data_IF_019062464796
#
_entry.id   IF_019062464796
#
_cell.length_a   1.000
_cell.length_b   1.000
_cell.length_c   1.000
_cell.angle_alpha   90.00
_cell.angle_beta   90.00
_cell.angle_gamma   90.00
#
_symmetry.space_group_name_H-M   'P 1'
#
loop_
_entity.id
_entity.type
_entity.pdbx_description
1 polymer ?
#
# COMPACT_ATOMS: atom_id res chain seq x y z
N UNK A 1 24.77 32.63 10.03
CA UNK A 1 23.38 31.58 9.52
C UNK A 1 22.79 30.36 10.41
N UNK A 2 21.33 31.31 10.95
CA UNK A 2 20.43 30.49 11.77
C UNK A 2 19.98 29.89 10.60
N UNK A 3 19.76 28.23 10.58
CA UNK A 3 18.67 27.06 9.90
C UNK A 3 17.28 27.78 9.92
N UNK A 4 17.10 28.35 8.99
CA UNK A 4 15.50 28.74 8.54
C UNK A 4 14.79 27.42 8.23
N UNK A 5 15.30 26.22 8.59
CA UNK A 5 14.47 24.67 8.24
C UNK A 5 14.10 24.35 9.97
N UNK A 6 14.78 25.17 10.77
CA UNK A 6 14.52 24.48 12.43
C UNK A 6 12.99 25.59 12.84
N UNK A 7 12.58 26.15 11.99
CA UNK A 7 11.08 26.97 12.50
C UNK A 7 9.88 26.90 11.49
N UNK A 8 9.77 25.37 10.96
CA UNK A 8 8.36 24.75 10.98
C UNK A 8 8.03 24.46 12.14
N UNK A 9 7.52 25.57 12.90
CA UNK A 9 7.20 25.83 14.56
C UNK A 9 6.22 24.46 14.75
N UNK A 10 6.89 24.10 16.02
CA UNK A 10 6.56 23.11 16.98
C UNK A 10 4.88 22.91 16.33
N UNK A 11 4.45 24.10 16.55
CA UNK A 11 2.43 24.32 16.79
C UNK A 11 1.91 23.67 15.14
N UNK A 12 2.79 23.61 14.05
CA UNK A 12 2.06 23.31 12.72
C UNK A 12 2.39 22.07 12.94
N UNK A 13 2.92 21.08 13.48
CA UNK A 13 2.89 19.41 13.93
C UNK A 13 2.30 19.17 14.53
N UNK A 14 1.80 19.59 15.80
CA UNK A 14 1.00 19.24 17.23
C UNK A 14 -0.19 18.73 16.82
N UNK A 15 -0.18 17.63 16.94
CA UNK A 15 -1.98 16.79 17.15
C UNK A 15 -2.47 17.52 17.69
N UNK A 16 -4.30 17.48 17.43
CA UNK A 16 -5.03 17.37 18.43
C UNK A 16 -5.44 16.42 19.02
N UNK A 17 -5.24 16.21 20.35
CA UNK A 17 -5.03 15.27 21.47
C UNK A 17 -6.58 15.36 21.99
N UNK A 18 -7.19 14.15 21.42
CA UNK A 18 -8.97 13.90 22.25
C UNK A 18 -8.53 13.05 23.39
N UNK A 19 -9.11 13.80 24.13
CA UNK A 19 -8.65 12.76 25.99
C UNK A 19 -10.60 12.69 26.24
N UNK A 20 -10.72 11.76 27.66
CA UNK A 20 -11.93 11.80 27.87
C UNK A 20 -12.89 12.95 27.93
N UNK A 21 -12.67 14.06 27.91
CA UNK A 21 -13.30 15.25 28.41
C UNK A 21 -14.11 15.59 26.78
N UNK A 22 -13.91 15.31 26.02
CA UNK A 22 -13.63 15.87 24.51
C UNK A 22 -15.17 15.92 24.24
N UNK A 23 -16.07 14.98 24.85
CA UNK A 23 -17.42 14.80 24.38
C UNK A 23 -18.15 16.08 24.75
N UNK A 24 -17.89 17.20 25.11
CA UNK A 24 -18.79 18.43 25.33
C UNK A 24 -18.22 19.47 24.12
N UNK A 25 -17.32 19.16 23.85
CA UNK A 25 -16.25 20.30 23.23
C UNK A 25 -16.84 20.31 21.83
N UNK A 26 -17.46 20.95 20.81
CA UNK A 26 -17.34 21.38 19.14
C UNK A 26 -16.04 21.64 18.56
N UNK A 27 -15.83 20.60 17.78
CA UNK A 27 -14.65 20.59 17.21
C UNK A 27 -14.42 21.02 15.68
N UNK A 28 -14.35 22.11 15.69
CA UNK A 28 -14.69 22.95 14.36
C UNK A 28 -13.13 23.24 13.86
N UNK A 29 -11.80 22.88 14.37
CA UNK A 29 -10.37 22.80 13.45
C UNK A 29 -9.85 21.49 13.15
N UNK A 30 -10.55 20.20 13.24
CA UNK A 30 -10.17 19.05 12.71
C UNK A 30 -9.68 19.51 11.28
N UNK A 31 -10.43 20.13 10.36
CA UNK A 31 -9.78 19.90 8.99
C UNK A 31 -8.23 20.48 8.57
N UNK A 32 -7.97 19.38 7.86
CA UNK A 32 -5.91 19.45 7.37
C UNK A 32 -5.61 19.62 8.50
N UNK A 33 -6.07 19.21 10.34
CA UNK A 33 -5.17 18.94 11.30
C UNK A 33 -5.22 17.33 11.49
N UNK A 34 -3.63 16.80 11.92
CA UNK A 34 -3.94 15.46 12.59
C UNK A 34 -4.52 15.35 14.10
N UNK A 35 -5.25 14.88 13.72
CA UNK A 35 -6.24 14.40 15.68
C UNK A 35 -5.56 13.04 15.76
N UNK A 36 -5.86 12.99 16.91
CA UNK A 36 -5.47 11.88 17.91
C UNK A 36 -6.05 11.28 19.01
N UNK A 37 -6.47 10.61 19.14
CA UNK A 37 -7.35 10.06 20.41
C UNK A 37 -6.32 9.27 21.41
N UNK A 38 -5.98 9.96 22.44
CA UNK A 38 -4.96 9.48 23.36
C UNK A 38 -5.61 8.43 24.72
N UNK A 39 -7.26 7.74 24.35
CA UNK A 39 -8.15 6.87 25.09
C UNK A 39 -7.79 5.57 24.62
N UNK A 40 -8.31 5.02 25.87
CA UNK A 40 -7.91 3.37 25.73
C UNK A 40 -9.35 2.79 24.91
N UNK A 41 -10.26 3.87 25.29
CA UNK A 41 -11.49 3.56 24.83
C UNK A 41 -12.12 4.24 23.99
N UNK A 42 -13.15 4.36 23.31
CA UNK A 42 -13.86 4.94 22.30
C UNK A 42 -14.45 6.10 23.15
N UNK A 43 -14.18 7.04 21.83
CA UNK A 43 -15.37 8.32 21.90
C UNK A 43 -15.95 9.20 21.51
N UNK A 44 -16.43 10.11 21.87
CA UNK A 44 -17.49 10.62 20.81
C UNK A 44 -17.03 12.04 20.42
N UNK A 45 -16.73 12.48 19.60
CA UNK A 45 -16.34 13.82 19.26
C UNK A 45 -17.63 14.53 18.10
N UNK A 46 -17.61 15.66 18.60
CA UNK A 46 -18.81 16.42 17.49
C UNK A 46 -18.02 17.38 16.64
N UNK A 47 -18.18 17.03 15.33
CA UNK A 47 -17.82 18.08 14.46
C UNK A 47 -19.15 18.89 13.47
N UNK A 48 -19.44 20.05 13.80
CA UNK A 48 -20.20 20.89 12.99
C UNK A 48 -21.48 20.26 13.07
N UNK A 49 -21.79 20.22 14.30
CA UNK A 49 -22.79 19.71 14.89
C UNK A 49 -23.16 18.01 15.21
N UNK A 50 -22.44 17.32 14.70
CA UNK A 50 -22.69 16.12 13.93
C UNK A 50 -21.56 14.81 14.99
N UNK A 51 -22.20 14.10 15.30
CA UNK A 51 -21.64 13.49 16.45
C UNK A 51 -20.73 12.10 15.66
N UNK A 52 -19.53 11.59 16.02
CA UNK A 52 -18.86 10.42 15.47
C UNK A 52 -17.72 9.72 16.64
N UNK A 53 -18.33 8.60 16.23
CA UNK A 53 -17.43 7.20 17.38
C UNK A 53 -16.02 7.40 16.74
N UNK A 54 -15.04 7.48 17.70
CA UNK A 54 -13.81 7.65 17.67
C UNK A 54 -13.35 6.67 17.80
N UNK A 55 -12.40 5.66 17.50
CA UNK A 55 -12.08 4.42 17.99
C UNK A 55 -10.75 5.07 19.01
N UNK A 56 -10.52 3.71 20.19
CA UNK A 56 -9.12 4.09 20.83
C UNK A 56 -8.21 4.28 20.41
N UNK A 57 -7.18 4.68 21.08
CA UNK A 57 -5.75 5.08 20.40
C UNK A 57 -5.62 5.55 18.40
N UNK A 58 -6.67 5.80 17.87
CA UNK A 58 -6.92 5.96 16.49
C UNK A 58 -6.18 7.66 16.78
N UNK A 59 -5.36 7.65 15.41
CA UNK A 59 -4.68 8.82 14.94
C UNK A 59 -6.02 8.90 13.16
N UNK A 60 -5.96 10.11 13.24
CA UNK A 60 -6.80 10.09 11.32
C UNK A 60 -6.24 11.63 11.09
N UNK A 61 -6.44 12.20 9.83
CA UNK A 61 -5.94 13.09 9.17
C UNK A 61 -7.52 13.55 8.29
N UNK A 62 -8.50 14.95 8.30
CA UNK A 62 -9.30 14.72 7.19
C UNK A 62 -8.71 15.70 6.38
N UNK A 63 -8.40 15.24 4.84
CA UNK A 63 -7.63 16.46 4.22
C UNK A 63 -7.95 15.74 2.93
N UNK A 64 -7.62 16.76 1.87
CA UNK A 64 -7.87 15.67 0.73
C UNK A 64 -5.92 16.33 0.25
N UNK A 65 -5.55 15.69 -0.93
CA UNK A 65 -4.25 14.93 -1.70
C UNK A 65 -3.06 16.61 -1.69
N UNK A 66 -4.19 17.46 -1.74
CA UNK A 66 -3.37 18.86 -1.43
C UNK A 66 -2.86 19.19 -0.09
N UNK A 67 -3.04 18.78 0.48
CA UNK A 67 -3.29 19.08 2.50
C UNK A 67 -2.92 17.81 2.84
N UNK A 68 -2.45 17.19 2.30
CA UNK A 68 -1.75 16.09 2.63
C UNK A 68 -0.30 16.12 3.64
N UNK A 69 0.47 17.55 3.45
CA UNK A 69 1.67 17.76 4.32
C UNK A 69 1.41 17.06 5.87
N UNK A 70 0.92 17.39 7.22
CA UNK A 70 0.44 17.42 7.93
C UNK A 70 0.30 15.95 8.54
N UNK A 71 0.00 15.05 7.48
CA UNK A 71 0.55 13.73 7.33
C UNK A 71 1.85 13.03 7.24
N UNK A 72 2.62 13.52 6.27
CA UNK A 72 3.88 13.75 6.19
C UNK A 72 5.17 14.61 7.69
N UNK A 73 4.39 15.10 8.14
CA UNK A 73 5.39 16.19 9.18
C UNK A 73 4.53 15.19 10.36
N UNK A 74 3.75 14.72 10.41
CA UNK A 74 3.41 13.78 12.00
C UNK A 74 4.15 12.42 11.55
N UNK A 75 4.45 11.90 10.40
CA UNK A 75 5.46 10.48 10.00
C UNK A 75 6.68 10.85 10.46
N UNK A 76 7.01 12.08 9.82
CA UNK A 76 8.95 12.31 10.54
C UNK A 76 8.82 12.76 11.96
N UNK A 77 7.84 13.14 12.43
CA UNK A 77 8.10 13.20 14.28
C UNK A 77 7.48 11.85 14.74
N UNK A 78 6.93 11.07 14.36
CA UNK A 78 6.46 10.00 15.13
C UNK A 78 6.95 9.05 14.67
N UNK A 79 7.89 8.58 13.51
CA UNK A 79 8.22 7.83 12.91
C UNK A 79 7.24 6.61 11.75
N UNK A 80 7.34 5.86 10.96
CA UNK A 80 6.95 5.66 9.72
C UNK A 80 6.31 4.43 9.64
N UNK A 81 6.04 4.29 8.90
CA UNK A 81 4.84 3.14 9.03
C UNK A 81 5.48 1.54 8.43
N UNK A 82 5.22 0.22 8.98
CA UNK A 82 5.32 -0.84 8.94
C UNK A 82 4.30 -1.79 8.01
N UNK A 83 3.03 -0.89 8.21
CA UNK A 83 1.78 -1.71 7.61
C UNK A 83 1.25 -0.29 6.56
N UNK A 84 1.19 -0.39 5.78
CA UNK A 84 0.14 0.97 4.51
C UNK A 84 -1.05 -0.04 4.03
N UNK A 85 -2.39 0.39 4.05
CA UNK A 85 -3.06 -0.22 3.29
C UNK A 85 -3.73 0.84 2.54
N UNK A 86 -4.26 0.66 1.25
CA UNK A 86 -4.49 1.89 0.64
C UNK A 86 -5.70 1.48 -0.47
N UNK A 87 -7.01 2.40 -0.13
CA UNK A 87 -7.99 1.82 -1.34
C UNK A 87 -8.52 3.18 -2.20
N UNK A 88 -7.45 3.48 -2.94
CA UNK A 88 -7.60 5.09 -4.17
C UNK A 88 -9.17 5.12 -4.24
N UNK A 89 -9.58 6.10 -4.68
CA UNK A 89 -11.30 6.77 -4.96
C UNK A 89 -10.96 6.05 -6.98
N UNK A 90 -10.94 4.95 -7.18
CA UNK A 90 -10.53 4.70 -8.73
C UNK A 90 -11.77 5.15 -9.37
N UNK A 91 -11.73 5.15 -11.50
CA UNK A 91 -12.40 6.09 -11.70
C UNK A 91 -13.10 5.01 -12.30
N UNK A 92 -14.76 5.25 -12.10
CA UNK A 92 -15.85 4.63 -12.46
C UNK A 92 -16.78 5.59 -13.15
N UNK A 93 -17.43 4.62 -14.62
CA UNK A 93 -18.27 5.58 -15.46
C UNK A 93 -19.40 5.41 -14.73
N UNK A 94 -19.46 4.71 -13.85
CA UNK A 94 -20.87 4.46 -13.10
C UNK A 94 -20.99 5.86 -11.96
N UNK A 95 -19.42 5.77 -11.43
CA UNK A 95 -19.60 6.80 -10.48
C UNK A 95 -20.14 8.46 -10.85
N UNK A 96 -19.06 8.88 -12.40
CA UNK A 96 -18.95 9.78 -13.32
C UNK A 96 -20.14 10.37 -13.43
N UNK A 97 -20.89 9.33 -13.76
CA UNK A 97 -22.51 10.15 -13.91
C UNK A 97 -22.98 10.31 -12.81
N UNK A 98 -23.24 9.83 -11.84
CA UNK A 98 -23.48 10.82 -10.63
C UNK A 98 -22.90 11.99 -10.03
N UNK A 99 -21.97 12.23 -10.61
CA UNK A 99 -21.16 13.74 -9.57
C UNK A 99 -21.43 13.45 -8.47
N UNK A 100 -20.81 11.89 -7.99
CA UNK A 100 -21.10 11.53 -6.47
C UNK A 100 -20.14 12.00 -5.95
N UNK A 101 -18.43 12.31 -6.29
CA UNK A 101 -16.92 12.05 -5.57
C UNK A 101 -16.47 13.06 -6.76
N UNK A 102 -15.60 13.65 -5.87
CA UNK A 102 -14.33 14.36 -6.48
C UNK A 102 -13.04 12.92 -7.06
N UNK A 103 -13.55 12.54 -7.74
CA UNK A 103 -12.19 11.38 -8.17
C UNK A 103 -10.90 12.02 -8.15
N UNK A 104 -10.43 10.89 -7.92
CA UNK A 104 -8.77 11.02 -7.80
C UNK A 104 -8.47 10.66 -9.50
N UNK A 105 -7.76 11.25 -10.54
CA UNK A 105 -7.31 10.81 -11.27
C UNK A 105 -6.02 9.72 -11.32
N UNK A 106 -6.05 9.02 -12.09
CA UNK A 106 -5.09 7.53 -11.83
C UNK A 106 -3.40 8.28 -11.53
N UNK A 107 -3.40 9.39 -12.45
CA UNK A 107 -2.49 9.82 -12.24
C UNK A 107 -1.94 10.80 -11.26
N UNK A 108 -2.42 11.42 -10.62
CA UNK A 108 -2.42 11.70 -9.62
C UNK A 108 -1.64 11.12 -8.10
N UNK A 109 -2.28 9.68 -8.70
CA UNK A 109 -1.55 8.53 -7.50
C UNK A 109 -0.48 8.73 -7.04
N UNK A 110 0.09 8.59 -8.07
CA UNK A 110 1.69 8.89 -7.91
C UNK A 110 2.76 10.06 -7.59
N UNK A 111 1.77 11.19 -6.98
CA UNK A 111 2.10 12.36 -6.54
C UNK A 111 2.14 11.96 -4.77
N UNK A 112 1.16 11.16 -4.08
CA UNK A 112 1.67 10.69 -2.60
C UNK A 112 3.13 10.04 -3.10
N UNK A 113 3.75 10.48 -2.07
CA UNK A 113 5.09 10.21 -1.68
C UNK A 113 5.33 8.95 -0.12
N UNK A 114 5.19 7.60 -1.02
CA UNK A 114 4.98 6.59 0.21
C UNK A 114 6.71 6.71 0.66
N UNK A 115 7.31 6.72 -0.43
CA UNK A 115 8.64 7.22 0.37
C UNK A 115 8.85 8.08 2.03
N UNK A 116 8.11 8.98 1.89
CA UNK A 116 7.99 9.79 3.03
C UNK A 116 6.97 9.01 4.35
N UNK A 117 6.33 8.20 3.84
CA UNK A 117 5.08 7.12 5.14
C UNK A 117 5.83 5.96 5.23
N UNK A 118 6.66 4.78 4.46
CA UNK A 118 6.90 3.77 4.67
C UNK A 118 8.35 3.56 5.04
N UNK A 119 8.17 2.94 6.07
CA UNK A 119 9.16 2.21 6.87
C UNK A 119 10.36 1.06 6.10
N UNK A 120 11.58 1.09 6.05
CA UNK A 120 12.24 0.42 5.48
C UNK A 120 11.73 -1.39 5.53
N UNK A 121 11.28 -2.13 4.37
CA UNK A 121 10.80 -3.41 4.71
C UNK A 121 9.25 -3.42 4.92
N UNK A 122 8.50 -2.12 4.90
CA UNK A 122 7.56 -2.15 5.29
C UNK A 122 6.58 -2.45 4.22
N UNK A 123 5.53 -3.05 4.35
CA UNK A 123 4.12 -4.41 3.94
C UNK A 123 3.42 -3.22 2.87
N UNK A 124 3.48 -3.19 2.09
CA UNK A 124 2.38 -1.99 1.06
C UNK A 124 0.96 -2.72 0.50
N UNK A 125 -0.08 -2.91 0.62
CA UNK A 125 -1.35 -3.37 -0.21
C UNK A 125 -2.06 -2.43 -0.61
N UNK A 126 -2.53 -2.19 -2.08
CA UNK A 126 -3.41 -1.63 -2.50
C UNK A 126 -4.74 -2.69 -3.15
N UNK A 127 -5.25 -1.64 -2.55
CA UNK A 127 -7.11 -2.51 -3.55
C UNK A 127 -7.08 -1.74 -4.93
N UNK A 128 -7.24 -2.80 -5.31
CA UNK A 128 -7.56 -2.69 -7.02
C UNK A 128 -9.05 -3.02 -7.30
N UNK A 129 -9.95 -2.09 -8.58
CA UNK A 129 -10.75 -3.09 -8.70
C UNK A 129 -10.72 -4.07 -9.73
N UNK A 130 -11.69 -5.00 -10.44
CA UNK A 130 -11.29 -5.84 -10.98
C UNK A 130 -10.84 -5.99 -12.47
N UNK A 131 -10.11 -4.68 -12.60
CA UNK A 131 -9.64 -4.10 -14.44
C UNK A 131 -7.99 -4.82 -14.25
N UNK A 132 -7.44 -5.53 -14.94
CA UNK A 132 -6.82 -5.90 -15.10
C UNK A 132 -5.06 -5.16 -15.79
N UNK A 133 -5.75 -4.17 -16.57
CA UNK A 133 -5.72 -2.48 -16.77
C UNK A 133 -4.73 -2.18 -15.63
N UNK A 134 -5.76 -1.74 -14.32
CA UNK A 134 -5.17 -0.72 -12.86
C UNK A 134 -4.40 -1.97 -12.33
N UNK A 135 -4.12 -3.22 -12.01
CA UNK A 135 -3.15 -4.30 -11.45
C UNK A 135 -2.35 -4.39 -12.07
N UNK A 136 -2.12 -3.93 -13.64
CA UNK A 136 -0.67 -3.55 -14.76
C UNK A 136 -0.12 -2.47 -14.16
N UNK A 137 -0.79 -1.27 -14.33
CA UNK A 137 -0.38 0.12 -13.45
C UNK A 137 0.35 -0.23 -12.16
N UNK A 138 -0.36 -0.61 -11.24
CA UNK A 138 0.28 -0.79 -9.86
C UNK A 138 1.19 -1.75 -10.02
N UNK A 139 2.20 -2.32 -10.43
CA UNK A 139 2.65 -3.10 -10.83
C UNK A 139 3.85 -2.81 -11.67
N UNK A 140 3.77 -2.46 -13.04
CA UNK A 140 4.92 -1.88 -13.68
C UNK A 140 5.26 -0.20 -13.32
N UNK A 141 4.07 0.77 -12.91
CA UNK A 141 4.09 1.95 -13.13
C UNK A 141 3.98 2.60 -11.61
N UNK A 142 3.03 2.55 -10.41
CA UNK A 142 3.47 2.31 -8.95
C UNK A 142 4.25 2.16 -8.35
N UNK A 143 4.12 1.06 -8.05
CA UNK A 143 5.10 0.22 -7.25
C UNK A 143 6.58 0.42 -7.47
N UNK A 144 7.09 0.24 -8.85
CA UNK A 144 8.73 0.75 -9.28
C UNK A 144 8.86 2.76 -8.68
N UNK A 145 7.95 3.57 -9.05
CA UNK A 145 7.87 4.57 -8.98
C UNK A 145 7.88 5.02 -7.30
N UNK A 146 7.82 3.89 -6.72
CA UNK A 146 7.34 3.91 -4.89
C UNK A 146 8.25 3.10 -4.31
N UNK A 147 9.13 2.73 -5.12
CA UNK A 147 10.44 2.08 -4.74
C UNK A 147 9.95 0.95 -4.07
N UNK A 148 8.62 0.45 -4.34
CA UNK A 148 7.87 -1.14 -3.78
C UNK A 148 8.26 -2.43 -5.10
N UNK A 149 9.01 -2.85 -4.33
CA UNK A 149 9.00 -4.52 -4.69
C UNK A 149 7.86 -5.48 -4.93
N UNK A 150 6.83 -5.72 -6.32
CA UNK A 150 5.92 -6.57 -5.95
C UNK A 150 6.00 -8.04 -5.09
N UNK A 151 5.00 -8.77 -4.87
CA UNK A 151 5.07 -9.63 -3.91
C UNK A 151 3.86 -10.91 -3.96
N UNK A 152 2.84 -10.58 -3.96
CA UNK A 152 1.70 -11.10 -3.73
C UNK A 152 0.56 -10.06 -4.87
N UNK A 153 -0.54 -11.22 -4.61
CA UNK A 153 -2.28 -10.65 -5.46
C UNK A 153 -3.01 -11.46 -4.65
N UNK A 154 -3.98 -10.74 -4.07
CA UNK A 154 -4.46 -11.26 -3.05
C UNK A 154 -6.10 -11.25 -3.18
N UNK A 155 -7.06 -11.62 -2.95
CA UNK A 155 -8.30 -12.14 -3.81
C UNK A 155 -9.46 -11.85 -2.48
N UNK A 156 -10.29 -11.02 -2.19
CA UNK A 156 -11.31 -10.70 -1.54
C UNK A 156 -12.60 -11.49 -2.31
N UNK A 157 -13.04 -12.86 -1.64
CA UNK A 157 -14.01 -13.39 -2.28
C UNK A 157 -15.70 -12.73 -1.69
N UNK A 158 -16.17 -12.24 -1.84
CA UNK A 158 -17.57 -11.91 -1.35
C UNK A 158 -18.85 -12.24 -1.46
N UNK A 159 -19.54 -12.87 -0.18
CA UNK A 159 -20.49 -13.06 0.15
C UNK A 159 -22.01 -12.34 0.55
N UNK A 160 -23.27 -13.16 0.21
CA UNK A 160 -24.43 -12.46 1.19
C UNK A 160 -24.52 -13.17 2.50
N UNK A 161 -25.35 -12.90 3.34
CA UNK A 161 -25.19 -13.20 4.72
C UNK A 161 -26.17 -14.91 4.52
N UNK A 162 -26.47 -15.59 3.37
CA UNK A 162 -27.29 -16.77 2.92
C UNK A 162 -26.18 -17.56 2.60
N UNK A 163 -25.02 -17.27 1.99
CA UNK A 163 -23.66 -18.13 2.19
C UNK A 163 -23.34 -18.21 0.11
N UNK A 164 -24.31 -17.39 -0.46
CA UNK A 164 -24.13 -17.59 -1.50
C UNK A 164 -23.09 -16.37 -2.06
N UNK A 165 -22.65 -16.55 -3.39
CA UNK A 165 -21.63 -15.02 -3.95
C UNK A 165 -22.81 -14.21 -4.33
N UNK A 166 -22.09 -12.93 -4.15
CA UNK A 166 -22.93 -11.87 -4.44
C UNK A 166 -23.11 -11.56 -5.67
N UNK A 167 -22.38 -11.93 -7.05
CA UNK A 167 -22.54 -12.35 -8.28
C UNK A 167 -21.44 -13.74 -8.93
N UNK A 168 -22.04 -14.32 -10.13
CA UNK A 168 -21.37 -15.15 -10.27
C UNK A 168 -20.18 -15.14 -10.62
N UNK A 169 -19.33 -16.06 -10.89
CA UNK A 169 -17.86 -16.39 -11.06
C UNK A 169 -17.76 -15.52 -12.46
N UNK A 170 -18.15 -16.30 -12.91
CA UNK A 170 -18.40 -15.88 -14.77
C UNK A 170 -19.07 -14.53 -15.38
N UNK A 171 -19.61 -13.96 -14.74
CA UNK A 171 -20.23 -12.72 -14.99
C UNK A 171 -19.39 -11.53 -15.58
N UNK A 172 -19.67 -11.22 -16.24
CA UNK A 172 -18.91 -10.25 -17.75
C UNK A 172 -18.96 -8.59 -17.23
N UNK A 173 -19.34 -8.45 -16.44
CA UNK A 173 -19.88 -6.88 -15.68
C UNK A 173 -19.29 -6.44 -13.98
N UNK A 174 -19.49 -7.57 -13.52
CA UNK A 174 -19.70 -7.57 -11.95
C UNK A 174 -18.85 -8.80 -11.65
N UNK A 175 -17.89 -8.87 -11.22
CA UNK A 175 -17.08 -9.91 -10.42
C UNK A 175 -17.51 -10.67 -8.74
N UNK A 176 -17.97 -11.51 -8.31
CA UNK A 176 -17.82 -11.29 -7.03
C UNK A 176 -16.98 -11.29 -6.21
N UNK A 177 -15.57 -10.71 -6.14
CA UNK A 177 -14.48 -10.88 -5.91
C UNK A 177 -13.72 -9.55 -6.53
N UNK A 178 -13.13 -8.68 -5.27
CA UNK A 178 -11.85 -7.49 -5.33
C UNK A 178 -10.42 -8.14 -5.11
N UNK A 179 -9.46 -7.60 -5.61
CA UNK A 179 -8.03 -7.90 -5.81
C UNK A 179 -6.99 -6.70 -4.69
N UNK A 180 -6.52 -7.39 -4.22
CA UNK A 180 -5.56 -7.02 -3.21
C UNK A 180 -4.13 -6.63 -3.71
N UNK A 181 -3.09 -6.09 -4.43
CA UNK A 181 -2.05 -5.67 -4.71
C UNK A 181 -1.37 -5.45 -3.72
N UNK A 182 -0.39 -6.87 -3.22
CA UNK A 182 0.79 -6.92 -2.12
C UNK A 182 2.08 -6.35 -2.79
N UNK A 183 2.76 -5.41 -1.99
CA UNK A 183 4.39 -5.37 -2.47
C UNK A 183 4.74 -4.69 -1.17
N UNK A 184 6.41 -4.53 -1.20
CA UNK A 184 7.40 -4.33 -0.26
C UNK A 184 8.04 -3.63 -0.08
N UNK A 185 8.16 -2.29 0.30
CA UNK A 185 8.85 -0.71 0.20
C UNK A 185 10.12 -1.44 0.42
N UNK A 186 10.85 -0.96 -0.45
CA UNK A 186 12.36 -0.91 -0.11
C UNK A 186 12.70 0.81 -0.33
N UNK A 187 13.89 0.74 0.89
CA UNK A 187 14.87 2.22 1.20
C UNK A 187 15.44 1.90 -0.09
N UNK A 188 16.31 2.98 -1.27
CA UNK A 188 17.40 3.31 -1.28
C UNK A 188 18.22 3.64 -0.72
N UNK A 189 19.35 2.67 0.13
CA UNK A 189 20.71 2.92 0.31
C UNK A 189 21.15 4.12 -0.15
N UNK A 190 21.27 5.02 0.76
CA UNK A 190 21.93 6.36 0.31
C UNK A 190 23.72 6.57 0.90
N UNK A 191 24.01 5.52 0.47
CA UNK A 191 25.36 5.41 0.87
C UNK A 191 25.98 4.46 -0.41
N UNK A 192 26.35 5.06 -1.59
CA UNK A 192 27.36 4.66 -2.86
C UNK A 192 27.26 5.77 -4.05
N UNK A 193 28.93 6.42 -3.80
CA UNK A 193 28.83 7.61 -4.75
C UNK A 193 29.79 6.51 -5.74
N UNK A 194 29.48 5.13 -6.35
CA UNK A 194 30.06 4.52 -7.12
C UNK A 194 29.05 4.37 -8.47
N UNK A 195 29.65 5.11 -9.40
CA UNK A 195 28.70 5.57 -10.61
C UNK A 195 28.42 4.20 -11.49
N UNK A 196 27.65 3.03 -10.74
CA UNK A 196 26.98 1.97 -11.61
C UNK A 196 25.68 1.94 -11.34
N UNK A 197 25.18 2.23 -12.29
CA UNK A 197 23.44 1.55 -11.97
C UNK A 197 23.16 0.41 -11.57
N UNK A 198 22.33 0.65 -10.45
CA UNK A 198 22.07 -0.71 -9.70
C UNK A 198 21.26 -1.29 -10.76
N UNK A 199 21.46 -2.84 -10.81
CA UNK A 199 20.76 -3.97 -11.78
C UNK A 199 19.37 -3.83 -11.54
N UNK A 200 19.06 -3.37 -12.56
CA UNK A 200 17.42 -3.61 -13.15
C UNK A 200 17.21 -5.15 -12.63
N UNK A 201 16.35 -5.24 -11.11
CA UNK A 201 15.55 -5.98 -10.56
C UNK A 201 14.44 -6.50 -10.93
N UNK A 202 14.41 -7.02 -12.12
CA UNK A 202 13.15 -7.70 -12.63
C UNK A 202 13.02 -8.67 -11.80
N UNK A 203 11.98 -8.69 -11.20
CA UNK A 203 11.13 -10.18 -11.03
C UNK A 203 11.32 -10.93 -11.82
N UNK A 204 12.06 -11.88 -12.25
CA UNK A 204 11.32 -12.91 -12.79
C UNK A 204 10.39 -13.65 -12.30
N UNK A 205 9.34 -13.23 -13.30
CA UNK A 205 8.03 -14.25 -13.60
C UNK A 205 8.56 -15.62 -13.89
N UNK A 206 7.91 -16.84 -12.67
CA UNK A 206 8.40 -18.18 -12.95
C UNK A 206 7.60 -18.36 -14.15
N UNK A 207 7.51 -19.01 -15.27
CA UNK A 207 7.31 -19.52 -16.03
C UNK A 207 5.83 -20.05 -15.74
N UNK A 208 4.75 -19.87 -15.94
CA UNK A 208 3.47 -20.42 -15.99
C UNK A 208 3.14 -20.85 -17.40
N UNK A 209 3.97 -22.23 -17.79
CA UNK A 209 3.54 -22.79 -19.61
C UNK A 209 2.35 -23.67 -18.83
N UNK A 210 1.66 -23.22 -19.06
CA UNK A 210 -0.11 -23.78 -19.58
C UNK A 210 -0.85 -22.83 -19.94
N UNK A 211 -0.95 -23.13 -21.54
CA UNK A 211 -2.09 -22.52 -22.46
C UNK A 211 -1.81 -23.02 -23.55
N UNK A 212 -2.57 -24.40 -23.95
CA UNK A 212 -2.57 -24.38 -25.45
C UNK A 212 -3.49 -23.86 -25.90
N UNK A 213 -3.06 -23.46 -27.43
CA UNK A 213 -3.56 -22.70 -28.07
C UNK A 213 -3.97 -23.80 -29.47
N UNK A 214 -5.05 -24.50 -29.70
CA UNK A 214 -5.44 -25.71 -30.53
C UNK A 214 -5.09 -24.60 -31.99
N UNK A 215 -4.61 -25.17 -33.11
CA UNK A 215 -5.08 -25.13 -34.08
C UNK A 215 -5.45 -24.14 -35.30
N UNK A 216 -4.94 -23.77 -35.85
CA UNK A 216 -4.89 -24.47 -37.85
C UNK A 216 -4.15 -23.54 -38.80
N UNK A 217 -3.23 -24.28 -39.41
CA UNK A 217 -3.29 -23.92 -40.67
C UNK A 217 -1.91 -24.08 -41.20
N UNK A 218 -1.14 -25.18 -42.36
CA UNK A 218 -0.30 -24.77 -43.25
C UNK A 218 1.07 -25.01 -42.71
N UNK A 219 1.97 -25.99 -43.31
CA UNK A 219 1.83 -26.78 -44.47
C UNK A 219 3.25 -26.12 -45.00
N UNK A 220 4.31 -26.86 -44.90
CA UNK A 220 5.12 -26.96 -46.05
C UNK A 220 6.65 -27.87 -45.35
N UNK A 221 7.19 -28.74 -46.18
CA UNK A 221 8.93 -29.21 -45.81
C UNK A 221 9.61 -28.36 -46.22
N UNK A 222 10.85 -28.57 -45.99
CA UNK A 222 11.99 -28.95 -46.31
C UNK A 222 13.64 -29.20 -45.74
N UNK A 223 13.61 -30.36 -45.52
CA UNK A 223 15.14 -30.72 -45.55
C UNK A 223 16.27 -30.49 -44.79
N UNK A 224 16.83 -31.24 -43.89
CA UNK A 224 18.40 -31.09 -43.30
C UNK A 224 19.07 -31.42 -45.14
N UNK A 225 20.60 -31.08 -44.83
CA UNK A 225 21.69 -31.86 -44.91
C UNK A 225 23.18 -32.05 -44.02
N UNK A 226 23.02 -33.02 -43.55
CA UNK A 226 24.15 -33.26 -42.57
C UNK A 226 25.80 -32.84 -43.42
N UNK A 227 26.49 -32.53 -43.31
CA UNK A 227 27.55 -33.02 -43.02
C UNK A 227 29.16 -31.90 -42.32
N UNK A 228 30.03 -32.85 -41.63
CA UNK A 228 31.74 -32.63 -41.59
C UNK A 228 32.79 -32.01 -41.26
N UNK A 229 33.14 -32.49 -40.35
CA UNK A 229 34.61 -32.80 -40.04
C UNK A 229 35.55 -31.34 -39.56
N UNK A 230 36.27 -31.62 -38.34
CA UNK A 230 37.64 -31.65 -37.86
C UNK A 230 38.07 -31.53 -36.76
N UNK A 231 38.87 -31.81 -36.06
CA UNK A 231 39.70 -31.60 -34.62
C UNK A 231 40.39 -30.62 -35.25
N UNK A 232 40.69 -29.78 -34.05
CA UNK A 232 42.49 -29.10 -34.14
C UNK A 232 42.42 -28.97 -32.51
N UNK A 233 43.84 -29.57 -32.02
CA UNK A 233 44.65 -29.43 -30.63
C UNK A 233 44.84 -28.22 -30.59
N UNK A 234 44.79 -27.57 -28.85
CA UNK A 234 45.10 -26.29 -28.41
C UNK A 234 45.66 -26.76 -27.09
N UNK A 235 46.76 -27.15 -26.87
CA UNK A 235 47.44 -27.28 -25.81
C UNK A 235 48.31 -26.13 -25.03
N UNK A 236 47.73 -25.54 -23.77
CA UNK A 236 48.49 -24.63 -23.41
C UNK A 236 49.19 -24.95 -21.83
N UNK A 237 50.03 -24.96 -21.52
CA UNK A 237 51.02 -24.55 -20.51
C UNK A 237 50.56 -23.89 -19.56
N UNK A 238 50.94 -23.97 -18.05
CA UNK A 238 50.48 -23.06 -17.47
C UNK A 238 51.78 -21.90 -16.96
N UNK A 239 51.92 -20.47 -16.54
CA UNK A 239 52.53 -20.22 -15.97
C UNK A 239 53.09 -20.18 -14.72
N UNK A 240 54.06 -20.40 -13.87
CA UNK A 240 54.74 -20.47 -12.87
C UNK A 240 54.16 -18.86 -11.43
N UNK A 241 54.57 -19.72 -9.95
CA UNK A 241 55.18 -19.22 -9.47
C UNK A 241 54.47 -17.22 -8.59
N UNK A 242 53.28 -17.08 -7.28
CA UNK A 242 52.97 -16.02 -6.77
C UNK A 242 53.27 -16.47 -5.22
N UNK A 243 54.23 -16.20 -4.96
CA UNK A 243 54.36 -16.05 -3.42
C UNK A 243 53.92 -15.75 -2.62
N UNK A 244 53.66 -16.83 -1.62
CA UNK A 244 52.49 -17.14 -0.23
C UNK A 244 52.91 -15.49 0.81
N UNK A 245 52.52 -14.54 0.39
CA UNK A 245 52.84 -13.34 1.47
C UNK A 245 51.20 -13.95 2.73
N UNK A 246 52.16 -14.58 3.94
CA UNK A 246 51.78 -14.62 4.74
C UNK A 246 51.73 -13.22 5.99
N UNK A 247 50.91 -12.14 6.02
CA UNK A 247 50.41 -11.44 6.81
C UNK A 247 48.79 -11.78 7.30
N UNK A 248 49.06 -11.84 8.98
CA UNK A 248 47.64 -11.51 9.67
C UNK A 248 47.06 -10.44 9.58
N UNK A 249 46.14 -9.80 8.85
CA UNK A 249 45.15 -9.39 8.85
C UNK A 249 44.49 -9.23 10.07
N UNK A 250 44.32 -8.51 11.43
CA UNK A 250 43.78 -7.83 12.69
C UNK A 250 41.93 -8.84 12.20
N UNK A 251 41.03 -9.46 12.52
CA UNK A 251 40.01 -9.97 12.65
C UNK A 251 39.46 -8.47 12.87
N UNK A 252 38.66 -8.18 12.20
CA UNK A 252 37.39 -6.75 12.67
C UNK A 252 36.58 -7.90 13.02
N UNK A 253 35.87 -7.61 13.87
CA UNK A 253 34.53 -8.40 14.77
C UNK A 253 33.30 -7.61 13.58
N UNK A 254 33.31 -7.98 12.38
CA UNK A 254 31.98 -7.50 11.57
C UNK A 254 31.05 -7.82 12.49
N UNK A 255 30.07 -6.72 12.99
CA UNK A 255 28.87 -6.95 13.85
C UNK A 255 28.12 -7.54 12.49
N UNK A 256 27.51 -8.08 11.84
CA UNK A 256 27.21 -8.78 11.08
C UNK A 256 25.16 -8.13 11.64
N UNK A 257 25.27 -6.95 10.97
CA UNK A 257 23.63 -6.47 11.11
C UNK A 257 22.69 -7.30 10.19
N UNK A 258 23.04 -8.66 10.54
CA UNK A 258 21.88 -9.24 9.66
C UNK A 258 20.17 -8.63 9.44
N UNK A 259 20.05 -8.44 7.94
CA UNK A 259 18.99 -7.75 7.47
C UNK A 259 17.97 -8.60 8.62
N UNK A 260 16.72 -8.48 8.73
CA UNK A 260 15.29 -8.83 9.26
C UNK A 260 15.02 -9.53 8.06
N UNK A 261 14.69 -10.73 8.45
CA UNK A 261 14.71 -11.97 7.39
C UNK A 261 12.88 -11.72 7.61
N UNK A 262 12.32 -10.81 5.99
CA UNK A 262 10.80 -10.99 5.87
C UNK A 262 10.06 -11.88 5.25
N UNK A 263 9.16 -12.43 6.14
CA UNK A 263 7.89 -13.57 6.04
C UNK A 263 7.78 -13.45 4.34
N UNK A 264 8.01 -15.03 3.79
CA UNK A 264 7.35 -14.78 2.43
C UNK A 264 5.93 -14.63 2.25
N UNK A 265 5.35 -13.96 1.63
CA UNK A 265 3.56 -13.95 1.42
C UNK A 265 3.01 -14.58 0.06
N UNK A 266 2.20 -15.61 0.84
CA UNK A 266 1.54 -16.74 -0.07
C UNK A 266 0.88 -15.33 -1.16
N UNK A 267 0.80 -16.30 -2.52
CA UNK A 267 0.77 -15.41 -3.65
C UNK A 267 -0.22 -14.85 -4.32
N UNK A 268 -0.92 -16.23 -4.32
CA UNK A 268 -2.47 -16.06 -4.84
C UNK A 268 -3.29 -16.48 -3.48
N UNK A 269 -3.63 -15.51 -2.68
CA UNK A 269 -4.45 -16.24 -1.54
C UNK A 269 -5.84 -15.71 -1.89
N UNK A 270 -6.47 -16.23 -0.80
CA UNK A 270 -8.22 -16.10 -1.35
C UNK A 270 -8.84 -15.94 0.15
N UNK A 271 -9.81 -14.74 0.47
CA UNK A 271 -10.20 -14.60 1.73
C UNK A 271 -11.68 -14.53 1.43
N UNK A 272 -12.51 -14.82 2.41
CA UNK A 272 -13.88 -15.01 2.63
C UNK A 272 -14.31 -14.11 3.44
N UNK A 273 -15.31 -13.15 2.96
CA UNK A 273 -16.47 -12.34 4.28
C UNK A 273 -17.63 -11.86 3.51
N UNK A 274 -18.63 -12.04 4.42
CA UNK A 274 -19.97 -11.53 3.88
C UNK A 274 -19.77 -9.71 3.55
N UNK A 275 -20.40 -9.69 2.42
CA UNK A 275 -20.15 -8.29 1.64
C UNK A 275 -20.53 -7.34 2.60
N UNK A 276 -20.41 -5.74 3.18
CA UNK A 276 -21.20 -4.92 3.68
C UNK A 276 -22.32 -4.81 2.87
N UNK A 277 -23.38 -4.09 2.84
CA UNK A 277 -24.15 -3.46 2.51
C UNK A 277 -23.94 -1.94 2.16
N UNK A 278 -22.59 -1.29 3.10
CA UNK A 278 -22.21 -0.13 2.48
C UNK A 278 -21.83 0.27 1.77
N UNK A 279 -21.91 0.70 0.83
CA UNK A 279 -21.21 1.47 -0.49
C UNK A 279 -19.61 1.26 -0.25
N UNK A 280 -18.63 0.34 -1.68
CA UNK A 280 -17.15 0.41 -1.11
C UNK A 280 -16.47 0.09 -0.09
N UNK A 281 -17.51 -0.45 1.33
CA UNK A 281 -16.44 -1.17 2.50
C UNK A 281 -16.03 -2.11 1.84
N UNK A 282 -14.40 -2.07 2.62
CA UNK A 282 -13.62 -3.24 2.53
C UNK A 282 -13.85 -3.79 4.01
N UNK A 283 -13.43 -4.91 3.83
CA UNK A 283 -12.84 -5.66 4.93
C UNK A 283 -11.46 -5.19 5.76
N UNK A 284 -11.38 -5.33 6.68
CA UNK A 284 -10.07 -5.04 7.83
C UNK A 284 -8.89 -6.41 7.45
N UNK A 285 -7.90 -5.75 6.88
CA UNK A 285 -6.94 -6.77 6.54
C UNK A 285 -5.54 -6.77 7.58
N UNK A 286 -6.02 -6.19 8.58
CA UNK A 286 -4.66 -5.80 9.20
C UNK A 286 -4.23 -7.46 10.19
N UNK A 287 -5.13 -8.35 10.54
CA UNK A 287 -4.64 -9.53 11.39
C UNK A 287 -3.93 -10.27 10.46
N UNK A 288 -4.72 -10.32 9.11
CA UNK A 288 -4.13 -10.95 7.65
C UNK A 288 -2.96 -10.81 7.37
N UNK A 289 -2.11 -9.18 7.22
CA UNK A 289 -0.92 -8.72 6.62
C UNK A 289 -0.11 -8.36 7.64
N UNK A 290 -0.44 -8.28 9.27
CA UNK A 290 0.76 -8.27 9.89
C UNK A 290 1.45 -9.28 10.22
N UNK A 291 0.87 -11.00 9.91
CA UNK A 291 2.23 -11.67 9.76
C UNK A 291 2.93 -11.88 9.03
N UNK A 292 2.85 -11.02 8.16
CA UNK A 292 3.90 -10.94 7.00
C UNK A 292 5.00 -9.39 7.22
N UNK A 293 4.26 -8.70 8.49
CA UNK A 293 5.63 -7.42 8.83
C UNK A 293 6.74 -8.11 9.79
N UNK A 294 7.82 -7.47 9.38
CA UNK A 294 9.26 -7.74 10.26
C UNK A 294 8.70 -7.39 12.22
N UNK A 295 8.12 -6.68 12.09
CA UNK A 295 7.80 -6.46 13.19
C UNK A 295 6.25 -5.49 13.52
N UNK A 296 5.53 -5.91 15.05
CA UNK A 296 4.89 -5.04 15.27
C UNK A 296 4.98 -3.57 15.11
N UNK A 297 4.32 -2.86 14.77
CA UNK A 297 4.71 -1.59 14.38
C UNK A 297 3.26 -0.63 13.67
N UNK A 298 3.52 0.69 13.15
CA UNK A 298 2.89 1.44 13.07
C UNK A 298 1.98 1.20 11.70
N UNK A 299 0.60 1.51 11.72
CA UNK A 299 -0.14 1.13 10.69
C UNK A 299 -0.63 2.41 10.02
N UNK A 300 -0.90 2.43 8.32
CA UNK A 300 -2.00 3.76 8.32
C UNK A 300 -2.96 3.09 6.91
N UNK A 301 -3.75 3.56 6.83
CA UNK A 301 -5.19 3.54 6.09
C UNK A 301 -4.89 4.71 5.54
N UNK A 302 -4.66 4.87 3.58
CA UNK A 302 -4.31 5.76 2.92
C UNK A 302 -5.73 5.36 2.31
N UNK A 303 -6.76 6.92 1.84
CA UNK A 303 -7.84 6.76 1.37
C UNK A 303 -9.00 6.67 2.08
N UNK A 304 -8.76 6.19 3.49
CA UNK A 304 -9.60 5.47 4.68
C UNK A 304 -10.98 6.10 5.11
N UNK A 305 -12.42 5.67 4.82
CA UNK A 305 -13.55 5.86 5.26
C UNK A 305 -13.57 5.24 7.20
N UNK A 306 -13.33 4.40 7.23
CA UNK A 306 -13.35 3.91 8.39
C UNK A 306 -11.99 4.33 9.12
N UNK A 307 -12.17 4.43 10.87
CA UNK A 307 -11.04 4.46 11.75
C UNK A 307 -11.01 3.48 12.06
N UNK A 308 -9.65 2.60 12.45
CA UNK A 308 -9.79 1.75 13.29
C UNK A 308 -8.51 2.09 14.66
N UNK A 309 -8.82 0.77 15.56
CA UNK A 309 -7.87 0.87 17.06
C UNK A 309 -6.45 0.88 16.75
N UNK A 310 -5.49 1.95 17.01
CA UNK A 310 -4.04 2.28 16.70
C UNK A 310 -3.50 2.71 15.40
N UNK A 311 -4.63 2.63 14.55
CA UNK A 311 -4.65 3.03 13.27
C UNK A 311 -4.00 4.44 13.11
N UNK A 312 -3.38 5.24 12.14
CA UNK A 312 -3.63 6.17 11.16
C UNK A 312 -3.91 6.32 9.76
N UNK A 313 -5.50 7.00 10.15
CA UNK A 313 -6.56 7.15 9.20
C UNK A 313 -6.36 8.11 8.19
N UNK A 314 -6.31 8.41 6.91
CA UNK A 314 -6.40 9.79 6.12
C UNK A 314 -6.98 9.67 4.79
N UNK A 315 -8.39 10.77 5.08
CA UNK A 315 -9.01 10.92 3.39
C UNK A 315 -9.95 11.51 3.79
N UNK A 316 -10.84 12.29 2.19
CA UNK A 316 -11.56 13.52 2.16
C UNK A 316 -12.59 12.95 2.86
N UNK A 317 -13.05 11.29 3.01
CA UNK A 317 -14.20 10.78 3.74
C UNK A 317 -14.09 9.30 5.10
N UNK A 318 -12.57 10.51 5.73
CA UNK A 318 -12.31 9.54 6.97
C UNK A 318 -12.71 9.03 7.96
N UNK A 319 -13.94 9.94 8.33
CA UNK A 319 -15.10 9.73 9.34
C UNK A 319 -16.74 9.12 8.59
N UNK A 320 -16.81 8.49 7.41
CA UNK A 320 -17.96 8.42 6.55
C UNK A 320 -18.80 6.86 7.53
N UNK A 321 -17.45 6.23 8.25
CA UNK A 321 -18.06 5.02 8.87
C UNK A 321 -18.19 5.39 10.68
N UNK A 322 -18.10 6.24 11.08
CA UNK A 322 -17.71 6.65 12.27
C UNK A 322 -18.95 7.25 12.53
N UNK A 323 -20.12 6.94 12.07
CA UNK A 323 -21.89 7.33 12.54
C UNK A 323 -21.69 6.80 14.03
N UNK A 324 -22.45 7.01 14.54
CA UNK A 324 -22.93 6.17 16.02
C UNK A 324 -24.33 5.60 15.76
N UNK A 325 -24.46 4.35 15.63
CA UNK A 325 -25.31 2.88 15.36
C UNK A 325 -26.69 3.19 14.95
N UNK A 326 -26.84 4.40 16.03
CA UNK A 326 -28.68 4.73 16.31
C UNK A 326 -28.90 5.88 15.16
N UNK A 327 -28.04 6.35 14.68
CA UNK A 327 -28.25 7.68 13.98
C UNK A 327 -28.19 7.29 12.46
N UNK A 328 -29.52 6.81 12.22
CA UNK A 328 -29.97 6.87 10.73
C UNK A 328 -29.67 7.39 9.21
N UNK A 329 -28.48 8.46 9.61
CA UNK A 329 -27.93 9.53 8.67
C UNK A 329 -27.12 9.41 8.04
N UNK A 330 -26.47 7.65 7.83
CA UNK A 330 -25.88 6.66 6.90
C UNK A 330 -25.57 7.34 5.15
N UNK A 331 -26.73 8.40 5.04
CA UNK A 331 -27.12 9.19 3.79
C UNK A 331 -27.00 10.59 3.98
N UNK A 332 -26.80 11.43 4.82
CA UNK A 332 -26.77 12.77 5.14
C UNK A 332 -25.33 13.15 4.50
N UNK A 333 -24.76 12.07 4.98
CA UNK A 333 -23.01 12.72 4.82
C UNK A 333 -22.59 13.42 3.28
N UNK A 334 -23.41 12.50 2.35
CA UNK A 334 -24.05 13.41 1.02
C UNK A 334 -24.35 14.23 1.17
N UNK A 335 -24.82 14.70 1.96
CA UNK A 335 -25.69 16.48 1.52
C UNK A 335 -24.91 17.45 2.45
N UNK A 336 -23.61 17.25 2.77
CA UNK A 336 -22.54 18.17 3.41
C UNK A 336 -21.45 18.14 2.93
N UNK A 337 -21.28 17.79 1.35
CA UNK A 337 -20.06 17.76 0.98
C UNK A 337 -19.40 19.06 0.35
N UNK A 338 -19.79 20.20 0.92
CA UNK A 338 -19.34 21.56 0.80
C UNK A 338 -18.47 22.13 1.92
N UNK A 339 -18.37 21.07 3.02
CA UNK A 339 -17.60 21.24 3.89
C UNK A 339 -15.88 21.27 4.15
N UNK A 340 -15.70 20.46 2.91
CA UNK A 340 -13.95 20.17 2.49
C UNK A 340 -13.62 21.53 1.20
N UNK A 341 -13.98 22.26 0.80
CA UNK A 341 -13.78 23.12 -0.29
C UNK A 341 -13.38 24.07 0.30
#
# INVERSE_FOLDING_TARGET
MCNLASLATEYECAPIILQNDTHRQEHNDVFGRIVRSSCDQELNLTILGREFVIPPRSTFLLSNLCQITPLYNYTACNGKYDLIVIDPPWENRSAIRGRKYEWLPTERLPELSIQRLAAKGALVAVWVTNKRKLTMFIRQKLFPKWNICYQAEWHWLKFTTGGDLIHEMDSVHKKPYEVVVIGRYMETSSDSSDSTPPPKRICLESSDSNLKTDSEFGGDQFTEPESGIRNSDYSYSPPNDVEFCTEKRPIRESSSHEEPVHPEIIKNFVFACVASQAHSQKPYLGDILDKYCTKQGRKLELFARNLLPGWTSWGNEVLLFQVPRESTDYCVYKKHRGIAK
#
